data_IF_284093272894
#
_entry.id   IF_284093272894
#
_cell.length_a   1.000
_cell.length_b   1.000
_cell.length_c   1.000
_cell.angle_alpha   90.00
_cell.angle_beta   90.00
_cell.angle_gamma   90.00
#
_symmetry.space_group_name_H-M   'P 1'
#
loop_
_entity.id
_entity.type
_entity.pdbx_description
1 polymer ?
2 non-polymer ?
3 non-polymer ?
4 water ?
#
# COMPACT_ATOMS: atom_id res chain seq x y z
N UNK A 2 11.48 18.84 10.21
CA UNK A 2 11.98 18.97 8.80
C UNK A 2 11.17 18.14 7.80
N UNK A 3 10.60 18.82 6.81
CA UNK A 3 9.84 18.13 5.77
C UNK A 3 10.78 17.94 4.57
N UNK A 4 11.22 16.70 4.40
CA UNK A 4 12.13 16.29 3.34
C UNK A 4 11.44 16.14 1.99
N UNK A 5 10.26 15.54 1.99
CA UNK A 5 9.51 15.34 0.75
C UNK A 5 8.02 15.43 0.99
N UNK A 6 7.24 15.29 -0.08
CA UNK A 6 5.79 15.34 0.01
C UNK A 6 5.29 14.06 0.67
N UNK A 7 4.26 14.19 1.50
CA UNK A 7 3.69 13.04 2.20
C UNK A 7 3.12 11.99 1.28
N UNK A 8 2.67 12.41 0.10
CA UNK A 8 2.13 11.47 -0.87
C UNK A 8 3.24 10.59 -1.41
N UNK A 9 4.37 11.20 -1.75
CA UNK A 9 5.50 10.46 -2.28
C UNK A 9 6.08 9.56 -1.19
N UNK A 10 6.15 10.09 0.02
CA UNK A 10 6.67 9.37 1.16
C UNK A 10 5.81 8.15 1.57
N UNK A 11 4.50 8.32 1.54
CA UNK A 11 3.56 7.27 1.90
C UNK A 11 3.80 6.00 1.10
N UNK A 12 3.85 6.15 -0.21
CA UNK A 12 4.06 5.02 -1.10
C UNK A 12 5.42 4.38 -0.90
N UNK A 13 6.42 5.21 -0.61
CA UNK A 13 7.76 4.69 -0.34
C UNK A 13 7.71 3.85 0.93
N UNK A 14 7.14 4.41 1.99
CA UNK A 14 7.02 3.71 3.27
C UNK A 14 6.24 2.40 3.16
N UNK A 15 5.10 2.42 2.48
CA UNK A 15 4.28 1.22 2.33
C UNK A 15 5.09 0.12 1.62
N UNK A 16 5.73 0.48 0.52
CA UNK A 16 6.53 -0.47 -0.24
C UNK A 16 7.69 -1.01 0.58
N UNK A 17 8.45 -0.10 1.17
CA UNK A 17 9.59 -0.47 1.99
C UNK A 17 9.10 -1.43 3.08
N UNK A 18 8.01 -1.07 3.71
CA UNK A 18 7.37 -1.90 4.73
C UNK A 18 7.14 -3.33 4.27
N UNK A 19 6.57 -3.48 3.08
CA UNK A 19 6.27 -4.80 2.52
C UNK A 19 7.50 -5.65 2.21
N UNK A 20 8.54 -5.05 1.63
CA UNK A 20 9.74 -5.82 1.32
C UNK A 20 10.55 -6.12 2.58
N UNK A 21 10.41 -5.28 3.60
CA UNK A 21 11.11 -5.55 4.87
C UNK A 21 10.42 -6.77 5.50
N UNK A 22 9.09 -6.81 5.44
CA UNK A 22 8.33 -7.92 5.99
C UNK A 22 8.75 -9.23 5.33
N UNK A 23 8.88 -9.23 4.01
CA UNK A 23 9.30 -10.43 3.28
C UNK A 23 10.70 -10.87 3.69
N UNK A 24 11.59 -9.90 3.87
CA UNK A 24 12.97 -10.17 4.25
C UNK A 24 13.02 -10.82 5.64
N UNK A 25 12.09 -10.45 6.51
CA UNK A 25 12.03 -11.02 7.85
C UNK A 25 11.62 -12.49 7.81
N UNK A 26 10.69 -12.84 6.93
CA UNK A 26 10.24 -14.23 6.79
C UNK A 26 11.41 -15.13 6.41
N UNK A 27 12.31 -14.62 5.57
CA UNK A 27 13.49 -15.36 5.13
C UNK A 27 14.45 -15.59 6.29
N UNK A 28 14.61 -14.57 7.13
CA UNK A 28 15.48 -14.67 8.30
C UNK A 28 15.01 -15.84 9.17
N UNK A 29 13.69 -15.96 9.30
CA UNK A 29 13.09 -17.02 10.10
C UNK A 29 12.71 -18.21 9.22
N UNK A 44 19.56 -18.91 19.22
CA UNK A 44 19.77 -17.71 18.44
C UNK A 44 18.52 -17.20 17.75
N UNK A 45 17.50 -18.05 17.70
CA UNK A 45 16.21 -17.72 17.07
C UNK A 45 15.32 -16.98 18.08
N UNK A 46 15.96 -16.26 19.00
CA UNK A 46 15.28 -15.48 20.03
C UNK A 46 15.73 -14.03 19.95
N UNK A 47 17.04 -13.81 19.78
CA UNK A 47 17.59 -12.47 19.67
C UNK A 47 17.02 -11.85 18.39
N UNK A 48 16.82 -12.72 17.40
CA UNK A 48 16.28 -12.34 16.11
C UNK A 48 14.81 -11.94 16.26
N UNK A 49 14.04 -12.76 16.97
CA UNK A 49 12.62 -12.48 17.18
C UNK A 49 12.33 -11.30 18.10
N UNK A 50 13.34 -10.88 18.86
CA UNK A 50 13.19 -9.73 19.73
C UNK A 50 13.46 -8.49 18.88
N UNK A 51 14.38 -8.61 17.91
CA UNK A 51 14.68 -7.53 17.00
C UNK A 51 13.50 -7.32 16.07
N UNK A 52 12.83 -8.41 15.74
CA UNK A 52 11.71 -8.38 14.84
C UNK A 52 10.40 -7.87 15.44
N UNK A 53 10.29 -8.07 16.75
CA UNK A 53 9.17 -7.59 17.46
C UNK A 53 9.32 -6.08 17.52
N UNK A 54 10.52 -5.67 17.95
CA UNK A 54 10.86 -4.25 18.06
C UNK A 54 10.58 -3.50 16.78
N UNK A 55 10.85 -4.16 15.66
CA UNK A 55 10.64 -3.58 14.35
C UNK A 55 9.15 -3.46 14.04
N UNK A 56 8.39 -4.49 14.40
CA UNK A 56 6.95 -4.45 14.18
C UNK A 56 6.34 -3.31 15.02
N UNK A 57 6.86 -3.13 16.23
CA UNK A 57 6.39 -2.07 17.10
C UNK A 57 6.71 -0.72 16.46
N UNK A 58 7.94 -0.58 15.95
CA UNK A 58 8.41 0.63 15.28
C UNK A 58 7.48 0.97 14.11
N UNK A 59 7.26 0.00 13.23
CA UNK A 59 6.41 0.20 12.07
C UNK A 59 4.97 0.51 12.46
N UNK A 60 4.50 -0.08 13.56
CA UNK A 60 3.15 0.18 14.05
C UNK A 60 3.03 1.65 14.40
N UNK A 61 4.05 2.16 15.08
CA UNK A 61 4.12 3.55 15.52
C UNK A 61 4.15 4.52 14.34
N UNK A 62 4.98 4.22 13.34
CA UNK A 62 5.12 5.06 12.15
C UNK A 62 3.82 5.08 11.37
N UNK A 63 3.19 3.91 11.27
CA UNK A 63 1.94 3.77 10.54
C UNK A 63 0.84 4.56 11.23
N UNK A 64 0.82 4.52 12.56
CA UNK A 64 -0.17 5.28 13.31
C UNK A 64 0.00 6.76 13.01
N UNK A 65 1.25 7.20 12.94
CA UNK A 65 1.55 8.61 12.64
C UNK A 65 1.17 8.96 11.21
N UNK A 66 1.37 8.02 10.29
CA UNK A 66 1.01 8.22 8.89
C UNK A 66 -0.50 8.48 8.84
N UNK A 67 -1.25 7.62 9.51
CA UNK A 67 -2.71 7.75 9.57
C UNK A 67 -3.12 9.07 10.20
N UNK A 68 -2.49 9.43 11.32
CA UNK A 68 -2.79 10.69 12.00
C UNK A 68 -2.59 11.86 11.05
N UNK A 69 -1.51 11.80 10.28
CA UNK A 69 -1.21 12.85 9.33
C UNK A 69 -2.29 13.00 8.27
N UNK A 70 -2.61 11.91 7.59
CA UNK A 70 -3.62 11.95 6.55
C UNK A 70 -5.03 12.21 7.07
N UNK A 71 -5.27 11.85 8.32
CA UNK A 71 -6.57 12.09 8.93
C UNK A 71 -6.70 13.59 9.18
N UNK A 72 -5.60 14.23 9.58
CA UNK A 72 -5.57 15.66 9.85
C UNK A 72 -5.70 16.49 8.58
N UNK A 73 -5.05 16.02 7.51
CA UNK A 73 -5.06 16.71 6.21
C UNK A 73 -6.30 16.44 5.36
N UNK A 74 -7.44 16.25 6.02
CA UNK A 74 -8.69 15.97 5.33
C UNK A 74 -9.66 17.16 5.33
N UNK A 75 -9.27 18.24 6.01
CA UNK A 75 -10.10 19.44 6.12
C UNK A 75 -10.00 20.41 4.93
N UNK A 76 -8.95 20.24 4.09
CA UNK A 76 -8.73 21.08 2.91
C UNK A 76 -9.83 20.89 1.86
N UNK A 77 -10.41 22.02 1.48
CA UNK A 77 -11.49 21.95 0.48
C UNK A 77 -11.01 21.51 -0.92
N UNK A 78 -9.80 22.01 -1.10
CA UNK A 78 -9.04 22.19 -2.33
C UNK A 78 -8.61 21.14 -3.35
N UNK A 79 -8.68 21.70 -4.57
CA UNK A 79 -8.37 21.13 -5.86
C UNK A 79 -9.57 21.22 -6.80
N UNK A 80 -10.67 20.57 -6.42
CA UNK A 80 -11.89 20.57 -7.24
C UNK A 80 -11.79 19.69 -8.48
N UNK A 81 -11.37 20.26 -9.60
CA UNK A 81 -11.28 19.50 -10.87
C UNK A 81 -10.38 18.27 -10.76
N UNK A 82 -9.38 18.35 -9.89
CA UNK A 82 -8.46 17.23 -9.69
C UNK A 82 -9.21 16.02 -9.13
N UNK A 83 -10.09 16.26 -8.16
CA UNK A 83 -10.88 15.19 -7.56
C UNK A 83 -11.80 14.58 -8.60
N UNK A 84 -12.33 15.43 -9.47
CA UNK A 84 -13.22 14.99 -10.53
C UNK A 84 -12.44 14.30 -11.64
N UNK A 85 -11.23 14.78 -11.89
CA UNK A 85 -10.39 14.19 -12.93
C UNK A 85 -10.00 12.77 -12.52
N UNK A 86 -9.80 12.57 -11.22
CA UNK A 86 -9.44 11.26 -10.69
C UNK A 86 -10.60 10.28 -10.83
N UNK A 87 -11.83 10.80 -10.76
CA UNK A 87 -13.02 9.97 -10.91
C UNK A 87 -13.12 9.53 -12.35
N UNK A 88 -12.83 10.45 -13.27
CA UNK A 88 -12.86 10.15 -14.69
C UNK A 88 -11.84 9.04 -15.00
N UNK A 89 -10.64 9.16 -14.45
CA UNK A 89 -9.56 8.18 -14.65
C UNK A 89 -9.90 6.85 -14.02
N UNK A 90 -10.52 6.91 -12.85
CA UNK A 90 -10.91 5.70 -12.14
C UNK A 90 -11.89 4.90 -12.99
N UNK A 91 -12.79 5.60 -13.68
CA UNK A 91 -13.77 4.93 -14.54
C UNK A 91 -13.06 4.24 -15.70
N UNK A 92 -12.21 4.97 -16.41
CA UNK A 92 -11.46 4.41 -17.53
C UNK A 92 -10.61 3.21 -17.09
N UNK A 93 -9.87 3.37 -15.99
CA UNK A 93 -9.03 2.29 -15.47
C UNK A 93 -9.82 1.05 -15.04
N UNK A 94 -10.96 1.27 -14.38
CA UNK A 94 -11.78 0.16 -13.94
C UNK A 94 -12.35 -0.62 -15.12
N UNK A 95 -12.80 0.07 -16.16
CA UNK A 95 -13.36 -0.57 -17.34
C UNK A 95 -12.32 -1.50 -17.97
N UNK A 96 -11.22 -0.89 -18.40
CA UNK A 96 -10.10 -1.58 -19.02
C UNK A 96 -9.48 -2.69 -18.20
N UNK A 97 -9.34 -2.46 -16.90
CA UNK A 97 -8.74 -3.44 -15.99
C UNK A 97 -9.64 -4.65 -15.85
N UNK A 98 -10.90 -4.40 -15.55
CA UNK A 98 -11.87 -5.46 -15.38
C UNK A 98 -11.95 -6.32 -16.64
N UNK A 99 -11.99 -5.70 -17.82
CA UNK A 99 -12.05 -6.46 -19.07
C UNK A 99 -10.78 -7.31 -19.19
N UNK A 100 -9.64 -6.67 -18.98
CA UNK A 100 -8.35 -7.33 -19.07
C UNK A 100 -8.19 -8.49 -18.07
N UNK A 101 -8.75 -8.34 -16.88
CA UNK A 101 -8.65 -9.36 -15.84
C UNK A 101 -9.67 -10.48 -15.89
N UNK A 102 -10.71 -10.33 -16.71
CA UNK A 102 -11.73 -11.37 -16.82
C UNK A 102 -11.85 -11.97 -18.21
N UNK A 103 -11.11 -11.44 -19.18
CA UNK A 103 -11.19 -11.95 -20.55
C UNK A 103 -9.87 -12.03 -21.28
N UNK A 104 -9.72 -13.08 -22.09
CA UNK A 104 -8.61 -13.21 -23.04
C UNK A 104 -7.26 -13.68 -22.50
N UNK A 105 -6.36 -13.87 -23.46
CA UNK A 105 -4.99 -14.27 -23.18
C UNK A 105 -4.06 -13.08 -23.42
N UNK A 106 -2.76 -13.32 -23.36
CA UNK A 106 -1.76 -12.27 -23.54
C UNK A 106 -1.86 -11.59 -24.90
N UNK A 107 -2.08 -12.38 -25.95
CA UNK A 107 -2.21 -11.86 -27.30
C UNK A 107 -3.41 -10.93 -27.41
N UNK A 108 -4.55 -11.37 -26.88
CA UNK A 108 -5.77 -10.56 -26.92
C UNK A 108 -5.60 -9.25 -26.15
N UNK A 109 -5.11 -9.35 -24.92
CA UNK A 109 -4.89 -8.19 -24.07
C UNK A 109 -3.99 -7.18 -24.77
N UNK A 110 -3.00 -7.68 -25.50
CA UNK A 110 -2.06 -6.81 -26.22
C UNK A 110 -2.73 -6.11 -27.40
N UNK A 111 -3.49 -6.87 -28.17
CA UNK A 111 -4.18 -6.34 -29.34
C UNK A 111 -5.18 -5.28 -28.93
N UNK A 112 -5.86 -5.50 -27.80
CA UNK A 112 -6.83 -4.53 -27.31
C UNK A 112 -6.13 -3.25 -26.86
N UNK A 113 -4.96 -3.39 -26.23
CA UNK A 113 -4.21 -2.21 -25.80
C UNK A 113 -3.84 -1.38 -27.02
N UNK A 114 -3.41 -2.06 -28.08
CA UNK A 114 -3.01 -1.42 -29.33
C UNK A 114 -4.19 -0.70 -29.96
N UNK A 115 -5.34 -1.38 -29.98
CA UNK A 115 -6.56 -0.83 -30.54
C UNK A 115 -6.88 0.49 -29.87
N UNK A 116 -6.85 0.49 -28.54
CA UNK A 116 -7.15 1.68 -27.75
C UNK A 116 -6.13 2.79 -27.92
N UNK A 117 -4.86 2.42 -28.07
CA UNK A 117 -3.79 3.41 -28.26
C UNK A 117 -3.96 4.07 -29.64
N UNK A 118 -4.28 3.25 -30.64
CA UNK A 118 -4.48 3.73 -32.01
C UNK A 118 -5.72 4.62 -32.08
N UNK A 119 -6.59 4.51 -31.08
CA UNK A 119 -7.82 5.30 -31.00
C UNK A 119 -7.67 6.50 -30.07
N UNK A 120 -6.44 6.77 -29.65
CA UNK A 120 -6.19 7.89 -28.76
C UNK A 120 -6.80 7.69 -27.39
N UNK A 121 -6.52 6.55 -26.78
CA UNK A 121 -7.01 6.23 -25.44
C UNK A 121 -5.81 5.70 -24.66
N UNK A 122 -5.42 6.41 -23.61
CA UNK A 122 -4.29 5.97 -22.82
C UNK A 122 -4.56 4.62 -22.19
N UNK A 123 -3.52 3.83 -21.97
CA UNK A 123 -3.71 2.53 -21.34
C UNK A 123 -3.96 2.70 -19.85
N UNK A 124 -4.08 1.58 -19.14
CA UNK A 124 -4.32 1.62 -17.69
C UNK A 124 -3.15 2.27 -16.92
N UNK A 125 -3.49 3.15 -15.99
CA UNK A 125 -2.49 3.84 -15.19
C UNK A 125 -3.06 4.12 -13.80
N UNK A 126 -2.91 3.16 -12.89
CA UNK A 126 -3.42 3.31 -11.54
C UNK A 126 -2.61 4.26 -10.69
N UNK A 127 -1.31 4.34 -10.94
CA UNK A 127 -0.45 5.23 -10.16
C UNK A 127 -1.04 6.64 -10.09
N UNK A 128 -1.62 7.10 -11.19
CA UNK A 128 -2.22 8.43 -11.25
C UNK A 128 -3.39 8.61 -10.28
N UNK A 129 -3.93 7.50 -9.80
CA UNK A 129 -5.05 7.52 -8.87
C UNK A 129 -4.60 7.43 -7.41
N UNK A 130 -3.29 7.55 -7.17
CA UNK A 130 -2.76 7.46 -5.82
C UNK A 130 -3.48 8.34 -4.80
N UNK A 131 -3.82 9.57 -5.20
CA UNK A 131 -4.51 10.49 -4.32
C UNK A 131 -5.81 9.95 -3.76
N UNK A 132 -6.47 9.06 -4.50
CA UNK A 132 -7.73 8.50 -4.03
C UNK A 132 -7.54 7.61 -2.82
N UNK A 133 -6.38 6.96 -2.73
CA UNK A 133 -6.14 6.10 -1.59
C UNK A 133 -5.79 6.91 -0.35
N UNK A 134 -4.81 7.80 -0.48
CA UNK A 134 -4.37 8.61 0.65
C UNK A 134 -5.47 9.54 1.16
N UNK A 135 -6.47 9.80 0.32
CA UNK A 135 -7.58 10.65 0.71
C UNK A 135 -8.68 9.83 1.39
N UNK A 136 -8.84 8.56 0.99
CA UNK A 136 -9.94 7.78 1.52
C UNK A 136 -9.60 6.65 2.50
N UNK A 137 -8.34 6.24 2.64
CA UNK A 137 -8.04 5.13 3.56
C UNK A 137 -8.26 5.47 5.02
N UNK A 138 -8.28 6.77 5.32
CA UNK A 138 -8.47 7.24 6.68
C UNK A 138 -9.90 7.11 7.19
N UNK A 139 -10.84 6.94 6.26
CA UNK A 139 -12.25 6.77 6.62
C UNK A 139 -12.52 5.30 6.89
N UNK A 140 -11.55 4.45 6.55
CA UNK A 140 -11.68 3.02 6.75
C UNK A 140 -11.40 2.59 8.17
N UNK A 141 -12.13 1.57 8.58
CA UNK A 141 -12.04 0.98 9.90
C UNK A 141 -10.72 0.20 10.03
N UNK A 142 -10.49 -0.68 9.06
CA UNK A 142 -9.30 -1.52 9.03
C UNK A 142 -8.57 -1.21 7.73
N UNK A 143 -7.32 -1.63 7.63
CA UNK A 143 -6.53 -1.37 6.43
C UNK A 143 -5.57 -2.53 6.22
N UNK A 144 -5.17 -2.74 4.96
CA UNK A 144 -4.26 -3.82 4.61
C UNK A 144 -3.03 -3.78 5.50
N UNK A 145 -2.48 -2.58 5.70
CA UNK A 145 -1.29 -2.42 6.53
C UNK A 145 -1.58 -2.77 7.97
N UNK A 146 -2.70 -2.28 8.49
CA UNK A 146 -3.10 -2.58 9.87
C UNK A 146 -3.20 -4.10 10.04
N UNK A 147 -3.78 -4.76 9.05
CA UNK A 147 -3.95 -6.20 9.04
C UNK A 147 -2.62 -6.94 9.01
N UNK A 148 -1.67 -6.45 8.21
CA UNK A 148 -0.35 -7.07 8.13
C UNK A 148 0.43 -6.87 9.42
N UNK A 149 0.30 -5.68 10.01
CA UNK A 149 0.98 -5.36 11.26
C UNK A 149 0.50 -6.29 12.37
N UNK A 150 -0.81 -6.53 12.42
CA UNK A 150 -1.38 -7.43 13.43
C UNK A 150 -0.80 -8.82 13.20
N UNK A 151 -0.78 -9.24 11.94
CA UNK A 151 -0.24 -10.54 11.60
C UNK A 151 1.23 -10.61 12.00
N UNK A 152 1.96 -9.52 11.79
CA UNK A 152 3.38 -9.45 12.15
C UNK A 152 3.49 -9.66 13.66
N UNK A 153 2.70 -8.91 14.41
CA UNK A 153 2.70 -8.99 15.86
C UNK A 153 2.44 -10.42 16.34
N UNK A 154 1.41 -11.05 15.79
CA UNK A 154 1.05 -12.43 16.15
C UNK A 154 2.18 -13.40 15.79
N UNK A 155 2.97 -13.04 14.78
CA UNK A 155 4.11 -13.86 14.35
C UNK A 155 5.21 -13.73 15.38
N UNK A 156 5.47 -12.49 15.79
CA UNK A 156 6.49 -12.17 16.78
C UNK A 156 6.18 -12.89 18.08
N UNK A 157 4.92 -12.81 18.50
CA UNK A 157 4.46 -13.45 19.72
C UNK A 157 4.67 -14.96 19.71
N UNK A 158 4.20 -15.63 18.66
CA UNK A 158 4.34 -17.08 18.55
C UNK A 158 5.80 -17.51 18.51
N UNK A 159 6.68 -16.60 18.13
CA UNK A 159 8.10 -16.91 18.06
C UNK A 159 8.78 -16.83 19.41
N UNK A 160 8.41 -15.83 20.20
CA UNK A 160 8.99 -15.65 21.53
C UNK A 160 8.47 -16.68 22.52
N UNK A 161 7.29 -17.23 22.23
CA UNK A 161 6.68 -18.25 23.09
C UNK A 161 7.39 -19.58 22.88
N UNK A 162 7.67 -19.90 21.62
CA UNK A 162 8.33 -21.14 21.26
C UNK A 162 9.84 -21.13 21.50
N UNK A 163 10.51 -20.10 20.99
CA UNK A 163 11.95 -19.99 21.11
C UNK A 163 12.46 -19.13 22.26
N UNK A 164 12.82 -19.82 23.34
CA UNK A 164 13.35 -19.21 24.56
C UNK A 164 14.87 -19.42 24.60
N UNK A 165 15.62 -18.34 24.43
CA UNK A 165 17.08 -18.43 24.43
C UNK A 165 17.74 -17.53 25.47
N UNK A 166 17.14 -16.37 25.72
CA UNK A 166 17.66 -15.41 26.70
C UNK A 166 17.79 -16.08 28.06
N UNK A 167 19.03 -16.42 28.43
CA UNK A 167 19.32 -17.06 29.70
C UNK A 167 19.68 -15.96 30.69
X LIG B 1 -6.16 -0.87 2.30
X LIG C 1 19.21 2.12 10.59
X LIG C 1 19.83 0.90 10.21
X LIG C 1 20.34 0.61 8.80
X LIG C 1 18.99 0.20 8.40
X LIG C 1 19.23 -0.14 7.02
X LIG C 1 17.84 -0.61 6.46
X LIG C 1 17.38 -1.43 7.51
X LIG C 1 16.09 -1.96 7.16
X LIG C 1 15.65 -2.85 8.38
X LIG C 1 15.38 -3.95 7.65
X LIG C 1 14.92 -5.05 8.46
X LIG C 1 14.64 -6.25 7.52
X LIG C 1 15.41 -7.37 7.97
#
# INVERSE_FOLDING_TARGET
EDKIMSYNAFFWMWVHDMLIDSIKWRDEHGRCINKDKGKTCIKGCNKKCICFQKWVEQKKTEWGKIKDHFRKQKDIPKDWTHDDFLQTLLMKDLLLEIIQDTYGDANEIKRIEALLEQAGVGGIDFAALAGLYTKGFVAEKDTTIDKLLQHEQKEADKCLKTHTDDTCPPQEDRSVARS
CL CL
PG4 O1 C1 C2 O2 C3 C4 O3 C5 C6 O4 C7 C8 O5
#
